data_IF_586712187254
#
_entry.id   IF_586712187254
#
_cell.length_a   1.000
_cell.length_b   1.000
_cell.length_c   1.000
_cell.angle_alpha   90.00
_cell.angle_beta   90.00
_cell.angle_gamma   90.00
#
_symmetry.space_group_name_H-M   'P 1'
#
loop_
_entity.id
_entity.type
_entity.pdbx_description
1 polymer ?
#
# COMPACT_ATOMS: atom_id res chain seq x y z
N UNK A 1 20.47 -31.40 8.44
CA UNK A 1 21.67 -30.47 7.66
C UNK A 1 21.17 -29.41 7.80
N UNK A 2 21.66 -28.41 8.29
CA UNK A 2 21.12 -26.98 7.59
C UNK A 2 21.37 -26.83 6.08
N UNK A 3 20.46 -25.94 5.59
CA UNK A 3 20.85 -25.83 3.53
C UNK A 3 22.24 -24.79 3.89
N UNK A 4 22.95 -25.15 3.09
CA UNK A 4 24.06 -24.13 3.08
C UNK A 4 23.62 -22.53 2.44
N UNK A 5 23.76 -21.65 3.37
CA UNK A 5 23.03 -20.56 2.63
C UNK A 5 23.72 -19.73 1.55
N UNK A 6 23.36 -20.05 -0.13
CA UNK A 6 23.76 -19.10 -1.24
C UNK A 6 23.51 -18.12 -1.33
N UNK A 7 24.88 -17.46 -1.68
CA UNK A 7 25.12 -16.37 -1.68
C UNK A 7 24.96 -15.77 -3.14
N UNK A 8 23.87 -14.80 -3.49
CA UNK A 8 23.43 -14.38 -5.01
C UNK A 8 24.11 -13.30 -5.32
N UNK A 9 24.80 -12.60 -5.87
CA UNK A 9 25.45 -11.58 -6.43
C UNK A 9 24.08 -10.77 -7.22
N UNK A 10 24.51 -9.31 -6.83
CA UNK A 10 23.20 -8.28 -7.52
C UNK A 10 23.39 -8.34 -9.26
N UNK A 11 24.64 -8.70 -9.78
CA UNK A 11 24.52 -9.41 -11.08
C UNK A 11 23.90 -10.96 -11.67
N UNK A 12 24.24 -11.71 -10.66
CA UNK A 12 23.29 -12.73 -10.80
C UNK A 12 22.03 -12.49 -11.19
N UNK A 13 21.21 -11.97 -9.51
CA UNK A 13 19.94 -11.55 -9.75
C UNK A 13 19.25 -10.73 -10.61
N UNK A 14 20.04 -9.76 -11.43
CA UNK A 14 19.59 -9.10 -12.62
C UNK A 14 18.99 -10.21 -13.48
N UNK A 15 20.01 -11.40 -14.03
CA UNK A 15 19.46 -12.23 -14.91
C UNK A 15 18.31 -12.53 -15.01
N UNK A 16 17.16 -12.49 -13.83
CA UNK A 16 16.14 -13.15 -13.39
C UNK A 16 14.64 -12.65 -13.48
N UNK A 17 15.05 -11.65 -14.51
CA UNK A 17 14.17 -10.70 -14.98
C UNK A 17 12.45 -10.70 -16.02
N UNK A 18 12.83 -12.63 -16.39
CA UNK A 18 11.59 -12.59 -17.35
C UNK A 18 10.06 -13.50 -16.84
N UNK A 19 9.47 -13.40 -17.19
CA UNK A 19 7.91 -13.96 -16.82
C UNK A 19 8.43 -15.26 -15.99
N UNK A 20 9.03 -15.98 -16.84
CA UNK A 20 9.30 -17.74 -16.59
C UNK A 20 10.46 -17.60 -15.77
N UNK A 21 11.12 -16.76 -15.66
CA UNK A 21 12.24 -16.69 -14.73
C UNK A 21 12.28 -15.04 -13.80
N UNK A 22 11.47 -14.98 -12.39
CA UNK A 22 11.55 -13.98 -11.67
C UNK A 22 11.59 -14.30 -9.76
N UNK A 23 12.98 -13.26 -10.05
CA UNK A 23 13.29 -13.30 -9.00
C UNK A 23 13.46 -11.99 -8.39
N UNK A 24 13.23 -11.79 -6.69
CA UNK A 24 13.37 -10.40 -6.41
C UNK A 24 13.98 -10.63 -4.95
N UNK A 25 14.87 -9.22 -4.86
CA UNK A 25 15.47 -9.34 -3.64
C UNK A 25 15.17 -8.32 -2.31
N UNK A 26 14.34 -9.00 -1.74
CA UNK A 26 13.67 -8.09 -0.34
C UNK A 26 14.42 -8.58 1.29
N UNK A 27 15.16 -7.15 1.83
CA UNK A 27 15.96 -7.16 2.51
C UNK A 27 17.28 -8.09 2.46
N UNK A 28 17.76 -8.24 1.36
CA UNK A 28 19.26 -8.77 1.35
C UNK A 28 18.68 -10.01 1.20
N UNK A 29 17.42 -11.04 1.42
CA UNK A 29 17.09 -11.62 0.53
C UNK A 29 16.85 -12.42 -0.56
N UNK A 30 17.19 -13.19 -1.16
CA UNK A 30 16.84 -13.34 -3.25
C UNK A 30 16.02 -14.38 -2.50
N UNK A 31 14.84 -14.06 -2.99
CA UNK A 31 13.19 -14.76 -3.18
C UNK A 31 13.34 -15.37 -4.94
N UNK A 32 13.22 -16.49 -5.01
CA UNK A 32 12.77 -17.36 -6.51
C UNK A 32 11.13 -17.07 -6.60
N UNK A 33 10.59 -15.82 -7.16
CA UNK A 33 8.51 -15.94 -6.85
C UNK A 33 8.37 -16.06 -8.49
N UNK A 34 8.51 -17.04 -8.87
CA UNK A 34 8.42 -17.34 -10.68
C UNK A 34 6.90 -17.98 -10.27
N UNK A 35 6.90 -19.01 -9.55
CA UNK A 35 5.65 -19.96 -9.78
C UNK A 35 4.53 -18.57 -8.69
N UNK A 36 4.86 -17.81 -7.72
CA UNK A 36 3.99 -17.09 -6.58
C UNK A 36 3.58 -15.63 -7.72
N UNK A 37 4.12 -15.69 -8.73
CA UNK A 37 3.74 -13.99 -9.11
C UNK A 37 2.23 -14.43 -9.99
N UNK A 38 1.86 -15.57 -10.75
CA UNK A 38 0.69 -15.83 -10.70
C UNK A 38 -0.59 -15.80 -9.32
N UNK A 39 -0.54 -16.02 -7.84
CA UNK A 39 -0.44 -15.97 -7.09
C UNK A 39 -0.48 -14.57 -6.08
N UNK A 40 0.09 -13.74 -6.49
CA UNK A 40 0.22 -12.43 -5.96
C UNK A 40 -0.63 -11.72 -6.02
N UNK A 41 -1.36 -10.70 -4.90
CA UNK A 41 -2.78 -10.43 -4.51
C UNK A 41 -2.79 -8.69 -5.58
N UNK A 42 -1.67 -8.34 -5.94
CA UNK A 42 -2.07 -6.95 -6.75
C UNK A 42 -1.72 -7.26 -8.10
N UNK A 43 -1.98 -8.88 -9.05
CA UNK A 43 -1.30 -9.51 -9.75
C UNK A 43 0.01 -9.51 -10.26
N UNK A 44 0.45 -9.72 -11.79
CA UNK A 44 1.43 -9.80 -11.41
C UNK A 44 2.42 -8.79 -12.03
N UNK A 45 1.44 -8.04 -12.50
CA UNK A 45 2.07 -6.25 -13.05
C UNK A 45 3.51 -5.97 -12.11
N UNK A 46 2.58 -5.86 -10.70
CA UNK A 46 3.95 -4.96 -9.97
C UNK A 46 5.02 -6.01 -9.90
N UNK A 47 5.21 -7.14 -9.61
CA UNK A 47 6.16 -8.10 -9.28
C UNK A 47 7.07 -7.97 -10.53
N UNK A 48 6.44 -8.23 -11.74
CA UNK A 48 7.07 -8.54 -13.22
C UNK A 48 8.19 -6.78 -13.25
N UNK A 49 7.31 -5.77 -12.53
CA UNK A 49 8.19 -4.42 -13.12
C UNK A 49 9.28 -4.34 -11.88
N UNK A 50 9.51 -5.30 -10.67
CA UNK A 50 10.83 -5.77 -10.06
C UNK A 50 11.57 -6.66 -10.21
N UNK A 51 11.00 -7.39 -11.39
CA UNK A 51 11.99 -8.68 -11.28
C UNK A 51 13.07 -8.52 -11.67
N UNK A 52 14.24 -9.60 -11.05
CA UNK A 52 15.75 -8.89 -11.12
C UNK A 52 15.92 -8.07 -10.18
N UNK A 53 15.64 -7.26 -9.47
CA UNK A 53 15.86 -6.11 -8.74
C UNK A 53 15.13 -6.31 -7.15
N UNK A 54 16.10 -5.16 -6.28
CA UNK A 54 15.61 -4.76 -5.01
C UNK A 54 14.71 -4.50 -5.14
N UNK A 55 13.55 -5.18 -4.74
CA UNK A 55 12.14 -4.43 -4.22
C UNK A 55 11.56 -4.52 -3.01
N UNK A 56 12.29 -4.48 -1.90
CA UNK A 56 12.21 -3.82 -0.60
C UNK A 56 12.06 -2.66 -0.46
N UNK A 57 12.09 -1.10 -1.52
CA UNK A 57 11.67 -0.42 -1.41
C UNK A 57 10.09 0.04 -2.08
N UNK A 58 10.19 -0.67 -2.69
CA UNK A 58 8.35 -1.07 -2.90
C UNK A 58 7.58 -1.57 -2.09
N UNK A 59 8.26 -2.32 -1.78
CA UNK A 59 7.40 -3.43 -0.33
C UNK A 59 7.45 -2.10 0.45
N UNK A 60 8.22 -1.54 1.23
CA UNK A 60 8.10 -0.03 2.47
C UNK A 60 7.03 0.76 1.66
N UNK A 61 7.25 0.56 0.83
CA UNK A 61 6.53 2.41 0.13
C UNK A 61 4.66 2.00 -0.15
N UNK A 62 4.66 0.69 -0.21
CA UNK A 62 3.29 -0.12 0.20
C UNK A 62 3.03 -0.43 1.40
N UNK A 63 3.73 -0.19 2.16
CA UNK A 63 3.56 -0.32 4.01
C UNK A 63 3.46 0.80 4.44
N UNK A 64 2.24 1.60 4.87
CA UNK A 64 2.02 2.41 5.36
C UNK A 64 2.76 3.06 6.29
N UNK A 65 2.86 4.33 6.54
CA UNK A 65 3.84 5.32 7.87
C UNK A 65 2.86 4.52 9.05
N UNK A 66 1.65 4.15 9.01
CA UNK A 66 1.07 2.84 9.93
C UNK A 66 1.48 1.31 10.06
N UNK A 67 1.52 0.85 11.20
CA UNK A 67 1.57 -0.17 11.63
C UNK A 67 0.15 -1.25 11.69
N UNK A 68 -0.40 -2.01 11.18
CA UNK A 68 -1.25 -2.74 10.87
C UNK A 68 -1.30 -3.80 11.72
N UNK A 69 -0.10 -4.60 11.80
CA UNK A 69 0.67 -5.44 12.62
C UNK A 69 1.77 -5.41 13.50
N UNK A 70 1.96 -6.20 14.89
CA UNK A 70 3.87 -5.77 15.31
C UNK A 70 4.16 -6.92 14.51
N UNK A 71 4.02 -7.54 13.12
CA UNK A 71 5.43 -7.90 12.08
C UNK A 71 5.92 -6.88 11.51
N UNK A 72 5.29 -5.42 11.68
CA UNK A 72 6.30 -4.32 11.34
C UNK A 72 7.15 -3.58 12.29
N UNK A 73 7.03 -3.83 13.19
CA UNK A 73 8.31 -3.83 14.81
C UNK A 73 9.89 -4.16 14.41
N UNK A 74 9.59 -5.06 13.05
CA UNK A 74 11.06 -5.36 12.95
C UNK A 74 11.42 -4.15 12.24
N UNK A 75 12.92 -3.83 12.13
CA UNK A 75 13.74 -2.74 11.46
C UNK A 75 13.93 -3.58 9.97
N UNK A 76 13.71 -2.45 9.29
CA UNK A 76 13.01 -2.70 7.37
C UNK A 76 14.49 -2.02 7.03
N UNK A 77 15.30 -3.03 6.38
CA UNK A 77 16.69 -2.51 5.82
C UNK A 77 15.96 -1.99 4.19
N UNK A 78 15.96 -0.50 4.59
CA UNK A 78 15.78 0.33 2.73
C UNK A 78 16.36 0.41 1.75
N UNK A 79 16.96 -0.29 0.77
CA UNK A 79 17.56 0.24 -0.39
C UNK A 79 17.64 1.08 -1.12
N UNK A 80 16.63 1.70 -1.34
CA UNK A 80 16.04 2.84 -1.81
C UNK A 80 17.27 4.35 -1.47
N UNK A 81 16.84 4.27 0.16
CA UNK A 81 17.39 5.22 0.65
C UNK A 81 19.09 4.91 1.61
N UNK A 82 19.04 3.64 1.45
CA UNK A 82 20.40 2.87 1.90
C UNK A 82 20.62 2.73 3.11
N UNK A 83 19.30 2.86 3.94
CA UNK A 83 18.98 3.02 5.46
C UNK A 83 18.55 1.61 5.83
N UNK A 84 18.88 1.41 7.38
CA UNK A 84 17.87 0.80 8.44
C UNK A 84 16.67 1.58 8.76
N UNK A 85 15.85 1.34 8.53
CA UNK A 85 14.19 1.55 9.00
C UNK A 85 14.12 1.02 10.31
N UNK A 86 14.80 1.34 11.19
CA UNK A 86 14.70 0.87 13.03
C UNK A 86 13.34 1.61 13.56
N UNK A 87 12.84 0.40 14.27
CA UNK A 87 11.41 0.60 14.59
C UNK A 87 12.16 1.17 16.66
N UNK A 88 12.85 2.37 16.19
CA UNK A 88 13.57 3.61 17.00
C UNK A 88 11.88 3.78 18.32
N UNK A 89 12.89 4.14 19.19
CA UNK A 89 11.90 4.92 20.11
C UNK A 89 10.79 6.12 19.53
N UNK A 90 11.64 6.98 18.35
CA UNK A 90 10.59 7.75 17.47
C UNK A 90 9.37 6.93 17.21
N UNK A 91 9.75 6.24 16.60
CA UNK A 91 8.88 5.45 15.77
C UNK A 91 7.55 4.76 16.77
N UNK A 92 7.87 3.89 17.65
CA UNK A 92 7.06 3.54 18.94
C UNK A 92 6.33 4.42 19.17
N UNK A 93 6.83 5.80 19.73
CA UNK A 93 6.26 6.68 20.07
C UNK A 93 4.76 7.40 18.85
N UNK A 94 5.32 7.27 17.68
CA UNK A 94 4.30 7.69 16.70
C UNK A 94 3.17 6.93 16.33
N UNK A 95 3.77 5.33 15.94
CA UNK A 95 2.68 4.27 16.25
C UNK A 95 1.69 3.90 17.45
N UNK A 96 2.29 4.25 18.66
CA UNK A 96 1.43 4.28 19.87
C UNK A 96 0.73 5.05 19.91
N UNK A 97 0.03 6.65 19.10
CA UNK A 97 -0.73 7.28 19.06
C UNK A 97 -1.50 7.46 17.97
N UNK A 98 -1.17 6.46 16.42
CA UNK A 98 -1.72 6.25 14.94
C UNK A 98 -3.20 6.34 15.11
N UNK A 99 -3.57 5.65 15.82
CA UNK A 99 -5.19 5.84 15.78
C UNK A 99 -5.85 7.35 15.57
N UNK A 100 -5.21 7.94 16.58
CA UNK A 100 -5.19 9.73 16.29
C UNK A 100 -5.10 10.13 15.52
N UNK A 101 -3.57 9.91 14.90
CA UNK A 101 -3.11 10.32 13.65
C UNK A 101 -3.78 10.18 12.76
N UNK A 102 -4.11 9.17 12.59
CA UNK A 102 -4.61 8.51 11.20
C UNK A 102 -4.97 9.82 9.96
N UNK A 103 -6.47 9.74 10.34
CA UNK A 103 -6.74 10.94 9.72
C UNK A 103 -5.86 12.40 9.32
N UNK A 104 -5.51 13.06 10.11
CA UNK A 104 -4.51 13.82 9.86
C UNK A 104 -3.47 13.42 9.07
N UNK A 105 -2.29 12.37 9.14
CA UNK A 105 -1.38 12.33 8.20
C UNK A 105 -2.38 11.72 6.79
N UNK A 106 -3.28 11.15 6.47
CA UNK A 106 -3.78 10.79 5.45
C UNK A 106 -4.13 11.89 5.04
N UNK A 107 -4.66 13.15 4.98
CA UNK A 107 -4.68 14.53 4.36
C UNK A 107 -3.16 14.91 4.04
N UNK A 108 -2.40 14.80 4.37
CA UNK A 108 -1.13 15.04 4.05
C UNK A 108 -0.08 14.42 3.15
N UNK A 109 -0.74 12.60 3.20
CA UNK A 109 -0.06 11.62 2.89
C UNK A 109 0.14 11.99 1.16
N UNK A 110 -0.16 12.53 0.29
CA UNK A 110 0.07 13.35 -0.93
C UNK A 110 1.52 13.62 -1.46
N UNK A 111 1.81 14.22 -0.10
CA UNK A 111 3.01 15.32 -0.11
C UNK A 111 3.65 13.91 0.02
N UNK A 112 4.26 12.77 0.69
CA UNK A 112 4.91 11.79 0.25
C UNK A 112 4.93 11.17 -0.89
N UNK A 113 3.68 10.69 -1.22
CA UNK A 113 3.44 10.30 -2.94
C UNK A 113 3.97 11.35 -3.88
N UNK A 114 4.21 12.63 -3.72
CA UNK A 114 5.00 13.52 -4.70
C UNK A 114 7.10 13.28 -4.20
N UNK A 115 6.94 13.17 -2.94
CA UNK A 115 8.32 13.15 -2.60
C UNK A 115 9.23 11.93 -3.28
N UNK A 116 8.43 10.69 -2.95
CA UNK A 116 8.41 9.51 -3.52
C UNK A 116 8.09 9.39 -5.14
N UNK A 117 7.61 10.13 -5.75
CA UNK A 117 7.97 10.21 -7.13
C UNK A 117 9.04 11.00 -7.80
N UNK A 118 9.06 11.70 -7.39
CA UNK A 118 10.98 12.65 -7.49
C UNK A 118 11.85 11.66 -7.41
N UNK A 119 11.96 11.09 -6.12
CA UNK A 119 12.91 10.81 -5.68
C UNK A 119 13.33 9.31 -6.43
N UNK A 120 12.11 8.61 -7.02
CA UNK A 120 11.74 7.22 -7.98
C UNK A 120 12.42 8.17 -9.52
N UNK A 121 11.94 8.80 -10.18
CA UNK A 121 12.33 9.28 -11.57
C UNK A 121 13.84 9.74 -11.50
N UNK A 122 14.79 10.51 -10.13
CA UNK A 122 15.65 11.01 -10.11
C UNK A 122 16.66 9.38 -9.53
N UNK A 123 16.06 8.33 -9.50
CA UNK A 123 17.04 7.22 -9.37
C UNK A 123 17.35 6.71 -10.23
N UNK A 124 18.57 5.76 -10.49
CA UNK A 124 19.45 4.99 -11.14
C UNK A 124 17.89 3.95 -11.36
N UNK A 125 16.72 3.51 -10.73
CA UNK A 125 16.04 2.13 -11.45
C UNK A 125 15.31 2.68 -12.80
N UNK A 126 15.29 1.58 -13.65
CA UNK A 126 14.58 1.83 -14.47
C UNK A 126 13.21 2.10 -14.68
N UNK A 127 12.79 3.23 -15.16
CA UNK A 127 11.04 3.48 -14.87
C UNK A 127 10.93 3.78 -16.61
N UNK A 128 9.36 3.10 -16.84
CA UNK A 128 9.38 2.57 -18.01
C UNK A 128 8.72 4.29 -18.30
N UNK A 129 8.89 4.63 -19.61
CA UNK A 129 8.21 6.20 -19.92
C UNK A 129 8.66 6.96 -19.26
N UNK A 130 9.95 7.22 -18.88
CA UNK A 130 10.45 8.24 -17.96
C UNK A 130 10.94 9.32 -17.91
N UNK A 131 10.56 10.17 -19.70
CA UNK A 131 10.84 11.14 -20.35
C UNK A 131 9.15 11.81 -20.13
N UNK A 132 8.26 11.42 -20.25
CA UNK A 132 6.85 11.42 -20.44
C UNK A 132 6.31 11.42 -19.11
N UNK A 133 7.04 10.70 -17.90
CA UNK A 133 7.04 11.30 -16.75
C UNK A 133 7.24 12.27 -16.32
N UNK A 134 8.17 12.23 -16.05
CA UNK A 134 8.70 13.82 -16.00
C UNK A 134 8.67 15.15 -16.50
N UNK A 135 8.01 15.10 -18.23
CA UNK A 135 6.92 15.93 -18.81
C UNK A 135 5.92 16.19 -17.95
N UNK A 136 4.70 15.27 -17.64
CA UNK A 136 3.49 15.29 -16.97
C UNK A 136 4.08 16.21 -15.74
N UNK A 137 5.11 16.05 -14.75
CA UNK A 137 4.98 16.36 -13.60
C UNK A 137 5.96 18.01 -13.77
N UNK A 138 6.14 18.34 -14.50
CA UNK A 138 6.64 19.78 -15.19
C UNK A 138 5.78 20.10 -15.33
N UNK A 139 5.01 19.85 -16.34
CA UNK A 139 3.16 20.51 -16.69
C UNK A 139 2.51 20.83 -15.29
N UNK A 140 2.32 19.70 -14.74
CA UNK A 140 1.31 20.12 -12.98
C UNK A 140 2.14 21.13 -12.29
N UNK A 141 3.85 21.08 -11.71
CA UNK A 141 4.68 22.00 -11.16
C UNK A 141 4.67 23.45 -11.65
N UNK A 142 4.44 23.05 -13.37
CA UNK A 142 4.02 24.77 -13.61
C UNK A 142 2.90 25.64 -13.57
N UNK A 143 1.40 24.28 -14.27
CA UNK A 143 0.74 24.71 -14.10
C UNK A 143 -0.48 25.13 -12.87
N UNK A 144 0.15 24.33 -11.94
CA UNK A 144 -0.80 24.30 -10.43
C UNK A 144 -0.63 25.49 -9.63
N UNK A 145 1.09 26.13 -9.76
CA UNK A 145 1.46 27.31 -9.15
C UNK A 145 1.13 28.57 -10.20
N UNK A 146 0.31 28.45 -10.92
CA UNK A 146 0.42 29.56 -11.75
C UNK A 146 -1.32 29.19 -11.93
N UNK A 147 -2.04 28.63 -11.55
CA UNK A 147 -3.50 27.99 -11.13
C UNK A 147 -3.63 29.09 -9.80
N UNK A 148 -2.73 28.91 -8.43
CA UNK A 148 -2.65 29.00 -7.49
C UNK A 148 -2.39 30.40 -7.37
N UNK A 149 -1.70 31.21 -8.25
CA UNK A 149 -0.96 33.18 -8.20
C UNK A 149 -2.33 33.59 -8.62
N UNK A 150 -3.11 32.86 -9.29
CA UNK A 150 -4.14 33.52 -9.75
C UNK A 150 -5.23 34.15 -8.96
N UNK A 151 -5.20 33.69 -7.34
CA UNK A 151 -6.08 34.33 -6.43
C UNK A 151 -5.40 35.28 -5.72
N UNK A 152 -6.57 35.94 -5.44
CA UNK A 152 -5.80 37.54 -4.68
C UNK A 152 -5.46 37.58 -3.72
N UNK A 153 -5.02 36.55 -2.80
CA UNK A 153 -4.61 36.73 -1.56
C UNK A 153 -3.53 35.38 -1.02
N UNK A 154 -2.79 35.79 -0.43
CA UNK A 154 -1.87 34.79 0.76
C UNK A 154 -2.91 33.89 1.69
N UNK A 155 -3.65 34.21 2.32
CA UNK A 155 -4.66 33.50 2.95
C UNK A 155 -5.71 32.47 2.09
N UNK A 156 -6.37 32.60 0.61
CA UNK A 156 -6.88 32.16 -0.48
C UNK A 156 -5.95 31.14 -1.04
N UNK A 157 -4.59 31.60 -1.18
CA UNK A 157 -3.59 30.54 -1.96
C UNK A 157 -3.52 29.76 -0.99
N UNK A 158 -3.09 29.40 0.59
CA UNK A 158 -2.83 28.72 1.57
C UNK A 158 -3.70 27.67 1.66
N UNK A 159 -4.95 27.92 1.91
CA UNK A 159 -6.56 27.15 1.90
C UNK A 159 -6.80 26.62 0.81
N UNK A 160 -6.75 26.96 -0.57
CA UNK A 160 -6.69 26.25 -1.94
C UNK A 160 -5.79 25.05 -1.78
N UNK A 161 -4.48 25.56 -1.77
CA UNK A 161 -3.60 24.14 -1.68
C UNK A 161 -3.54 23.09 -0.30
N UNK A 162 -4.21 23.48 0.79
CA UNK A 162 -4.44 22.75 1.89
C UNK A 162 -5.81 22.30 1.69
N UNK A 163 -6.74 22.40 1.13
CA UNK A 163 -7.96 21.96 0.66
C UNK A 163 -7.55 20.85 -0.44
N UNK A 164 -7.37 21.29 -1.39
CA UNK A 164 -6.51 20.22 -2.47
C UNK A 164 -6.05 19.22 -2.47
N UNK A 165 -5.13 18.97 -1.32
CA UNK A 165 -4.32 17.93 -0.37
C UNK A 165 -5.21 17.32 0.23
N UNK A 166 -6.06 18.15 0.90
CA UNK A 166 -7.14 17.44 2.28
C UNK A 166 -8.09 16.51 1.10
N UNK A 167 -8.77 17.27 0.66
CA UNK A 167 -9.66 16.38 -0.10
C UNK A 167 -9.43 15.07 -1.07
N UNK A 168 -8.07 15.18 -1.48
CA UNK A 168 -7.32 13.76 -2.04
C UNK A 168 -7.08 12.63 -0.88
N UNK A 169 -6.90 13.42 0.14
CA UNK A 169 -6.78 12.14 1.29
C UNK A 169 -8.04 11.86 1.40
N UNK A 170 -9.31 12.11 1.36
CA UNK A 170 -10.35 10.90 1.05
C UNK A 170 -10.45 9.88 0.34
N UNK A 171 -10.05 9.90 -0.43
CA UNK A 171 -9.67 8.69 -1.98
C UNK A 171 -8.62 7.79 -1.00
N UNK A 172 -7.72 8.55 -0.36
CA UNK A 172 -6.48 7.52 0.43
C UNK A 172 -7.06 7.01 1.63
N UNK A 173 -7.76 7.32 2.22
CA UNK A 173 -8.86 7.36 3.56
C UNK A 173 -9.38 5.36 2.99
N UNK A 174 -10.41 6.01 1.95
CA UNK A 174 -11.16 4.56 1.14
C UNK A 174 -9.68 3.37 0.34
N UNK A 175 -8.72 3.81 0.09
CA UNK A 175 -8.22 3.26 0.15
C UNK A 175 -7.48 2.28 1.71
N UNK A 176 -6.84 2.69 2.12
CA UNK A 176 -6.86 2.11 3.27
C UNK A 176 -7.76 0.97 3.97
N UNK A 177 -8.75 2.15 4.31
CA UNK A 177 -10.57 1.21 4.71
C UNK A 177 -10.21 -0.26 4.09
N UNK A 178 -10.03 -0.32 2.50
CA UNK A 178 -10.28 -1.57 1.65
C UNK A 178 -9.05 -2.91 2.30
N UNK A 179 -7.67 -2.66 3.28
CA UNK A 179 -6.97 -3.48 3.46
C UNK A 179 -6.50 -3.65 4.57
N UNK A 180 -6.27 -2.70 5.71
CA UNK A 180 -5.55 -1.91 6.93
C UNK A 180 -6.20 -3.08 7.52
N UNK A 181 -7.72 -3.30 7.71
CA UNK A 181 -8.55 -3.99 8.75
C UNK A 181 -8.54 -5.62 7.78
N UNK A 182 -8.22 -5.79 6.66
CA UNK A 182 -8.29 -7.11 5.86
C UNK A 182 -7.61 -7.97 6.80
N UNK A 183 -8.07 -9.03 6.39
CA UNK A 183 -6.93 -10.44 6.84
C UNK A 183 -5.45 -10.81 6.06
N UNK A 184 -4.47 -10.31 6.68
CA UNK A 184 -2.82 -10.80 6.25
C UNK A 184 -2.41 -12.10 6.58
N UNK A 185 -2.02 -12.48 5.64
CA UNK A 185 -0.93 -13.71 5.66
C UNK A 185 -0.30 -13.91 6.77
N UNK A 186 0.33 -14.94 8.13
CA UNK A 186 1.17 -14.89 8.41
C UNK A 186 1.99 -16.17 8.04
N UNK A 187 3.32 -16.03 7.75
CA UNK A 187 4.05 -16.50 7.32
C UNK A 187 4.18 -17.17 5.86
N UNK A 188 5.08 -18.02 5.17
CA UNK A 188 5.19 -18.31 4.28
C UNK A 188 3.84 -18.83 3.56
N UNK A 189 3.43 -18.62 2.05
CA UNK A 189 2.23 -18.84 1.73
C UNK A 189 1.93 -20.12 1.57
N UNK A 190 0.91 -20.53 2.09
CA UNK A 190 0.40 -21.87 1.72
C UNK A 190 -0.69 -21.68 1.54
N UNK A 191 -0.97 -23.11 0.95
CA UNK A 191 -2.21 -23.85 0.96
C UNK A 191 -3.55 -23.03 0.36
N UNK A 192 -3.49 -22.22 -0.26
CA UNK A 192 -4.83 -21.56 -0.94
C UNK A 192 -4.71 -20.75 -2.20
N UNK A 193 -5.84 -20.46 -3.09
CA UNK A 193 -6.01 -20.53 -4.27
C UNK A 193 -5.96 -18.69 -4.42
N UNK A 194 -5.62 -18.23 -5.38
CA UNK A 194 -5.20 -16.91 -5.74
C UNK A 194 -6.69 -16.20 -5.42
N UNK A 195 -7.97 -16.69 -5.78
CA UNK A 195 -8.99 -16.27 -5.97
C UNK A 195 -9.45 -15.84 -4.00
N UNK A 196 -9.43 -17.11 -3.80
CA UNK A 196 -9.72 -16.86 -2.43
C UNK A 196 -8.54 -16.05 -0.91
N UNK A 197 -7.48 -16.14 -1.57
CA UNK A 197 -6.61 -14.58 -1.18
C UNK A 197 -7.57 -13.39 -1.53
N UNK A 198 -7.86 -12.74 -2.94
CA UNK A 198 -8.32 -11.95 -3.05
C UNK A 198 -9.89 -11.85 -2.03
N UNK A 199 -10.39 -12.41 -1.89
CA UNK A 199 -11.72 -12.56 -1.15
C UNK A 199 -11.22 -12.45 0.48
N UNK A 200 -10.39 -12.86 1.23
CA UNK A 200 -9.98 -12.90 2.39
C UNK A 200 -8.96 -11.88 2.77
N UNK A 201 -8.19 -11.18 1.65
CA UNK A 201 -7.42 -10.00 2.05
C UNK A 201 -8.33 -8.53 1.53
N UNK A 202 -9.43 -8.70 1.30
CA UNK A 202 -9.96 -7.24 0.46
C UNK A 202 -11.38 -6.92 1.59
N UNK A 203 -11.55 -5.86 1.55
CA UNK A 203 -12.87 -5.18 2.10
C UNK A 203 -13.17 -4.77 0.80
N UNK A 204 -14.72 -4.67 0.84
CA UNK A 204 -15.69 -3.78 0.03
C UNK A 204 -16.35 -2.64 0.59
N UNK A 205 -16.71 -1.62 -0.35
CA UNK A 205 -17.23 -0.88 0.99
C UNK A 205 -18.78 -0.97 0.34
N UNK A 206 -19.79 -1.06 1.17
CA UNK A 206 -21.42 -1.04 0.70
C UNK A 206 -21.54 0.53 0.46
N UNK A 207 -21.98 0.89 -0.04
CA UNK A 207 -22.76 2.04 -0.76
C UNK A 207 -23.90 2.32 -1.73
N UNK A 208 -24.53 3.36 -1.89
CA UNK A 208 -25.66 3.51 -2.77
C UNK A 208 -25.41 3.77 -4.07
N UNK A 209 -25.88 3.43 -5.39
CA UNK A 209 -25.34 3.94 -6.47
C UNK A 209 -25.19 4.95 -6.88
N UNK A 210 -25.48 6.21 -6.56
CA UNK A 210 -25.48 7.52 -6.24
C UNK A 210 -23.71 7.91 -5.57
N UNK A 211 -23.29 7.22 -4.69
CA UNK A 211 -22.36 6.97 -4.54
C UNK A 211 -21.33 6.61 -4.93
N UNK A 212 -21.26 6.01 -6.25
CA UNK A 212 -20.37 5.36 -7.35
C UNK A 212 -19.22 6.37 -8.15
N UNK A 213 -20.05 7.39 -8.27
CA UNK A 213 -19.06 8.11 -8.46
C UNK A 213 -18.12 8.97 -7.77
N UNK A 214 -18.90 9.47 -6.03
CA UNK A 214 -17.81 9.57 -5.21
C UNK A 214 -16.23 8.58 -5.02
N UNK A 215 -16.52 7.37 -4.72
CA UNK A 215 -15.94 6.03 -4.29
C UNK A 215 -15.15 5.95 -5.70
N UNK A 216 -15.36 6.55 -7.08
CA UNK A 216 -14.81 6.33 -8.17
C UNK A 216 -14.02 4.42 -8.37
N UNK A 217 -15.48 3.20 -7.54
CA UNK A 217 -15.05 2.21 -8.28
C UNK A 217 -14.24 1.52 -7.53
N UNK A 218 -13.35 2.78 -6.16
CA UNK A 218 -12.74 1.76 -4.89
C UNK A 218 -13.70 1.04 -3.91
N UNK A 219 -15.01 1.21 -3.81
CA UNK A 219 -15.94 0.47 -3.02
C UNK A 219 -16.05 -0.63 -3.47
N UNK A 220 -15.48 -1.58 -4.49
CA UNK A 220 -15.80 -2.59 -5.42
C UNK A 220 -14.31 -3.13 -5.66
N UNK A 221 -13.51 -3.67 -4.42
CA UNK A 221 -12.39 -3.80 -4.61
C UNK A 221 -11.77 -4.78 -5.02
N UNK A 222 -12.60 -5.84 -4.01
CA UNK A 222 -12.52 -7.48 -4.59
C UNK A 222 -13.11 -7.44 -6.11
N UNK A 223 -13.86 -6.72 -6.66
CA UNK A 223 -14.09 -7.17 -8.17
C UNK A 223 -13.01 -6.61 -8.97
N UNK A 224 -12.70 -5.18 -8.21
CA UNK A 224 -11.05 -4.77 -9.01
C UNK A 224 -10.04 -5.95 -9.21
N UNK A 225 -9.72 -6.73 -8.21
CA UNK A 225 -8.77 -7.35 -7.73
C UNK A 225 -8.82 -8.74 -8.96
N UNK A 226 -10.32 -9.23 -8.67
CA UNK A 226 -10.90 -10.45 -9.58
C UNK A 226 -10.53 -10.24 -11.17
N UNK A 227 -10.98 -8.72 -11.06
CA UNK A 227 -10.98 -8.09 -12.72
C UNK A 227 -10.20 -7.19 -13.30
N UNK A 228 -8.77 -7.20 -13.21
CA UNK A 228 -8.56 -5.77 -13.13
C UNK A 228 -8.55 -5.00 -14.61
N UNK A 229 -8.80 -6.29 -15.53
CA UNK A 229 -8.69 -5.48 -16.92
C UNK A 229 -10.56 -4.63 -17.01
N UNK A 230 -11.30 -5.01 -16.01
CA UNK A 230 -12.53 -4.93 -16.23
C UNK A 230 -13.16 -3.23 -16.49
N UNK A 231 -13.80 -2.29 -16.62
CA UNK A 231 -13.97 -1.08 -16.68
C UNK A 231 -14.81 -0.83 -15.21
N UNK A 232 -14.15 0.45 -14.56
CA UNK A 232 -15.04 0.98 -13.17
C UNK A 232 -16.78 0.54 -13.42
N UNK A 233 -16.87 1.19 -14.19
CA UNK A 233 -18.84 1.19 -14.43
C UNK A 233 -19.34 -0.14 -14.51
N UNK A 234 -18.11 -1.21 -14.40
CA UNK A 234 -19.04 -2.87 -14.48
C UNK A 234 -18.94 -3.18 -13.10
N UNK A 235 -18.46 -2.52 -12.35
CA UNK A 235 -17.77 -3.30 -11.14
C UNK A 235 -19.63 -3.58 -10.50
N UNK A 236 -20.21 -2.69 -10.12
CA UNK A 236 -21.17 -2.82 -9.44
C UNK A 236 -22.53 -4.12 -10.01
N UNK A 237 -22.30 -4.02 -11.36
CA UNK A 237 -22.74 -5.21 -11.86
C UNK A 237 -22.58 -6.88 -11.65
N UNK A 238 -21.13 -6.59 -11.76
CA UNK A 238 -20.54 -7.68 -11.45
C UNK A 238 -20.39 -8.31 -10.08
N UNK A 239 -20.37 -7.22 -9.31
CA UNK A 239 -20.40 -7.80 -7.50
C UNK A 239 -21.68 -8.28 -6.78
N UNK A 240 -22.70 -8.38 -7.14
CA UNK A 240 -23.51 -9.49 -7.16
C UNK A 240 -23.41 -10.91 -7.27
N UNK A 241 -22.92 -11.14 -8.38
CA UNK A 241 -22.00 -12.15 -9.57
C UNK A 241 -21.01 -12.32 -8.51
N UNK A 242 -20.47 -12.00 -7.97
CA UNK A 242 -18.94 -12.35 -7.32
C UNK A 242 -19.56 -12.94 -6.13
N UNK A 243 -20.23 -12.39 -5.22
CA UNK A 243 -21.16 -12.35 -4.01
C UNK A 243 -21.92 -14.20 -4.23
N UNK A 244 -22.22 -14.07 -4.87
CA UNK A 244 -23.23 -15.43 -5.41
C UNK A 244 -21.85 -16.32 -6.03
N UNK A 245 -20.58 -16.07 -6.24
CA UNK A 245 -19.82 -16.93 -6.52
C UNK A 245 -18.71 -17.48 -5.06
N UNK A 246 -18.59 -16.30 -4.36
CA UNK A 246 -18.29 -16.52 -3.26
C UNK A 246 -19.15 -17.35 -2.21
N UNK A 247 -20.23 -17.24 -2.05
CA UNK A 247 -21.34 -17.88 -1.40
C UNK A 247 -20.92 -19.72 -1.86
N UNK A 248 -21.13 -19.99 -3.29
CA UNK A 248 -21.07 -20.99 -3.60
C UNK A 248 -20.20 -21.78 -3.62
N UNK A 249 -18.95 -21.17 -3.35
CA UNK A 249 -17.44 -22.23 -2.97
C UNK A 249 -17.41 -21.74 -1.46
N UNK A 250 -18.13 -21.30 -0.68
CA UNK A 250 -17.62 -20.74 0.39
C UNK A 250 -16.26 -20.09 1.17
N UNK A 251 -16.74 -19.44 -0.05
CA UNK A 251 -15.47 -18.05 0.16
C UNK A 251 -15.76 -16.68 0.81
N UNK A 252 -15.03 -16.07 1.69
CA UNK A 252 -15.59 -14.83 2.42
C UNK A 252 -15.41 -13.59 1.25
N UNK A 253 -16.89 -13.10 1.66
CA UNK A 253 -16.94 -11.73 0.57
C UNK A 253 -17.32 -10.52 1.98
N UNK A 254 -16.50 -9.45 2.04
CA UNK A 254 -17.08 -8.68 3.24
C UNK A 254 -17.02 -7.28 2.88
N UNK A 255 -18.59 -7.07 2.49
CA UNK A 255 -18.88 -5.67 2.13
C UNK A 255 -19.57 -4.81 3.69
N UNK A 256 -18.72 -3.77 3.73
CA UNK A 256 -19.01 -2.86 4.99
C UNK A 256 -19.42 -1.95 4.84
N UNK A 257 -20.25 -1.17 5.67
CA UNK A 257 -20.83 0.22 5.18
C UNK A 257 -19.28 1.03 5.43
N UNK A 258 -19.64 2.37 5.10
CA UNK A 258 -17.96 3.46 5.18
C UNK A 258 -18.03 3.47 6.61
N UNK A 259 -18.80 3.52 7.62
CA UNK A 259 -18.48 4.23 9.33
C UNK A 259 -18.58 2.90 9.63
N UNK A 260 -18.73 1.59 9.30
CA UNK A 260 -18.10 -0.02 9.67
C UNK A 260 -16.65 -0.24 9.56
N UNK A 261 -16.18 0.23 8.27
CA UNK A 261 -14.80 0.20 7.93
C UNK A 261 -13.85 1.00 8.91
N UNK A 262 -14.21 1.94 8.50
CA UNK A 262 -13.61 3.01 9.25
C UNK A 262 -13.63 2.25 11.23
N UNK A 263 -14.57 2.23 11.61
CA UNK A 263 -14.18 2.10 12.74
C UNK A 263 -13.47 0.71 13.00
N UNK A 264 -13.36 -0.48 11.89
CA UNK A 264 -12.27 -1.61 12.04
C UNK A 264 -11.19 -1.50 11.80
N UNK A 265 -11.18 -0.42 10.89
CA UNK A 265 -9.37 0.26 10.39
C UNK A 265 -8.94 0.81 11.83
N UNK A 266 -9.60 2.19 12.42
CA UNK A 266 -9.49 2.69 14.13
C UNK A 266 -9.04 1.38 14.66
N UNK A 267 -9.79 0.42 14.66
CA UNK A 267 -9.31 -0.63 15.89
C UNK A 267 -8.15 -1.40 15.74
N UNK A 268 -7.93 -1.76 14.30
CA UNK A 268 -6.42 -2.83 13.88
C UNK A 268 -5.40 -1.53 13.92
N UNK A 269 -5.15 -0.52 13.70
CA UNK A 269 -4.31 0.62 13.94
C UNK A 269 -4.42 1.04 15.38
N UNK A 270 -5.45 0.98 16.24
CA UNK A 270 -5.47 0.99 17.91
C UNK A 270 -4.67 -0.46 18.64
N UNK A 271 -4.81 -1.36 17.99
CA UNK A 271 -4.64 -2.70 18.74
C UNK A 271 -3.17 -2.74 18.34
N UNK A 272 -2.81 -2.16 17.13
CA UNK A 272 -1.31 -2.49 17.26
C UNK A 272 -0.40 -1.62 17.52
N UNK A 273 -1.11 -0.22 17.84
CA UNK A 273 -0.68 0.83 18.89
C UNK A 273 -0.41 0.74 20.23
N UNK A 274 -1.46 -0.34 21.03
CA UNK A 274 -1.41 -0.66 22.18
C UNK A 274 0.08 -1.92 22.50
N UNK A 275 -0.07 -2.48 21.78
CA UNK A 275 1.26 -3.39 21.26
C UNK A 275 2.55 -2.76 21.32
N UNK A 276 2.60 -1.87 20.49
CA UNK A 276 3.85 -0.77 20.57
C UNK A 276 3.97 -0.19 21.62
N UNK A 277 3.08 0.47 22.60
CA UNK A 277 3.40 1.06 24.03
C UNK A 277 3.60 0.11 24.91
N UNK A 278 3.25 -0.87 24.96
CA UNK A 278 3.69 -2.20 26.21
C UNK A 278 5.26 -2.07 25.92
N UNK A 279 5.75 -2.39 24.52
CA UNK A 279 7.15 -2.35 24.01
C UNK A 279 7.63 -1.30 24.60
N UNK A 280 7.41 0.29 24.28
CA UNK A 280 7.62 1.44 24.59
C UNK A 280 7.85 1.45 26.38
N UNK A 281 6.87 0.75 26.96
CA UNK A 281 6.77 0.84 28.21
C UNK A 281 7.72 0.08 29.20
N UNK A 282 7.96 -1.17 28.52
CA UNK A 282 8.96 -2.21 29.22
C UNK A 282 10.53 -1.60 29.03
N UNK A 283 10.50 -0.76 27.70
CA UNK A 283 12.03 -0.62 27.65
C UNK A 283 12.32 0.55 28.18
N UNK A 284 11.56 1.79 28.71
CA UNK A 284 11.51 2.59 29.98
C UNK A 284 12.07 2.04 31.23
N UNK A 285 11.06 1.35 31.02
CA UNK A 285 11.00 0.56 32.96
C UNK A 285 12.06 -0.83 33.41
N UNK A 286 12.57 -1.22 31.90
CA UNK A 286 13.38 -2.35 32.19
C UNK A 286 14.82 -2.22 32.51
N UNK A 287 15.19 -1.05 32.05
CA UNK A 287 16.45 -0.37 32.21
C UNK A 287 16.72 -0.06 33.48
N UNK A 288 16.90 -1.04 34.39
CA UNK A 288 17.01 -0.41 36.14
C UNK A 288 18.36 -1.62 36.50
#
# INVERSE_FOLDING_TARGET
MGDSKKYITAEELKKHNKREDVWISVQGKVYNVTDWIKQHPGGDIPILNLAGQEATDAFIAFHPVFAVSSSLFKSLNSTFYGRELTFDSLAKFFVSYQHFTFYPIICVSRVNLFVQTLLLLFSKRKVPDRFFNILGIMVFWTWFPLLVLSLPNWTERVLFVLTSFAVTGIQHVQFCLNHFAADVYVGQPKGNDWFEKQTAGTIDIACSPQMDWFFGGLQFQLEHHLFPRLPRCQLRKISPIVQDLCKKHNLSYRSLSFFEANRWTIRTLRTAAMQARGMLWEAVNTHG
#
